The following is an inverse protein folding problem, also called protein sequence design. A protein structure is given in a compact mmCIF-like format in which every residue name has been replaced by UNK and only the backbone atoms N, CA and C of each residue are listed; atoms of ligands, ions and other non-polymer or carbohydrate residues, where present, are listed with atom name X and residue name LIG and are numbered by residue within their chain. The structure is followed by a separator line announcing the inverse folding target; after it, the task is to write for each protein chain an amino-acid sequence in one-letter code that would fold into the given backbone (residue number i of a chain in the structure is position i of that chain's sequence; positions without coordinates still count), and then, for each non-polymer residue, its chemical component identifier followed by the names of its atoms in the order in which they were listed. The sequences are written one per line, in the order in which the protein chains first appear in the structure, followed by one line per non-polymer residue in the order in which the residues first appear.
data_IF_889503605736
#
_entry.id   IF_889503605736
#
_cell.length_a   1.000
_cell.length_b   1.000
_cell.length_c   1.000
_cell.angle_alpha   90.00
_cell.angle_beta   90.00
_cell.angle_gamma   90.00
#
_symmetry.space_group_name_H-M   'P 1'
#
loop_
_entity.id
_entity.type
_entity.pdbx_description
1 polymer ?
#
# COMPACT_ATOMS: atom_id res chain seq x y z
N UNK A 1 -8.98 28.41 35.73
CA UNK A 1 -7.81 28.41 34.54
C UNK A 1 -7.95 26.66 33.92
N UNK A 2 -9.18 26.45 33.12
CA UNK A 2 -9.16 24.97 32.72
C UNK A 2 -8.05 24.88 31.64
N UNK A 3 -6.94 24.07 32.09
CA UNK A 3 -5.54 23.07 31.67
C UNK A 3 -6.03 22.11 30.82
N UNK A 4 -7.05 21.75 30.33
CA UNK A 4 -7.64 20.43 30.45
C UNK A 4 -8.19 20.87 28.66
N UNK A 5 -7.36 21.68 27.44
CA UNK A 5 -7.35 21.77 26.36
C UNK A 5 -6.96 20.39 25.68
N UNK A 6 -8.23 19.50 25.36
CA UNK A 6 -7.87 18.67 24.09
C UNK A 6 -6.76 19.21 22.75
N UNK A 7 -5.98 18.10 22.49
CA UNK A 7 -5.25 18.53 20.88
C UNK A 7 -6.01 18.90 20.19
N UNK A 8 -5.58 19.99 19.59
CA UNK A 8 -6.78 20.46 18.54
C UNK A 8 -5.87 21.16 17.00
N UNK A 9 -4.72 20.69 17.28
CA UNK A 9 -4.51 21.22 16.28
C UNK A 9 -4.03 19.44 15.15
N UNK A 10 -3.84 19.64 13.84
CA UNK A 10 -4.02 19.28 12.79
C UNK A 10 -2.34 18.94 12.11
N UNK A 11 -1.30 18.11 11.41
CA UNK A 11 -0.49 18.38 10.77
C UNK A 11 -0.86 17.36 9.61
N UNK A 12 -1.31 18.43 8.35
CA UNK A 12 -1.05 17.91 7.03
C UNK A 12 0.28 18.10 6.17
N UNK A 13 0.72 16.95 5.29
CA UNK A 13 1.83 16.59 4.79
C UNK A 13 1.30 16.23 3.34
N UNK A 14 1.56 16.93 2.24
CA UNK A 14 1.83 15.70 1.22
C UNK A 14 2.94 16.18 0.35
N UNK A 15 3.41 14.44 -0.02
CA UNK A 15 4.42 14.60 -0.73
C UNK A 15 3.49 14.08 -2.12
N UNK A 16 4.50 15.53 -2.64
CA UNK A 16 4.26 15.10 -4.45
C UNK A 16 5.72 14.54 -5.36
N UNK A 17 5.71 14.57 -6.26
CA UNK A 17 6.93 13.92 -7.04
C UNK A 17 7.64 15.33 -6.93
N UNK A 18 7.68 16.36 -7.04
CA UNK A 18 8.62 17.47 -6.94
C UNK A 18 8.75 18.10 -5.55
N UNK A 19 7.68 18.42 -4.68
CA UNK A 19 7.43 19.05 -3.82
C UNK A 19 7.09 18.55 -2.50
N UNK A 20 7.34 18.56 -1.18
CA UNK A 20 6.35 18.07 -0.48
C UNK A 20 6.21 19.51 0.52
N UNK A 21 5.18 19.54 0.63
CA UNK A 21 4.05 20.81 1.42
C UNK A 21 3.60 20.18 2.41
N UNK A 22 3.89 21.24 3.50
CA UNK A 22 3.07 21.08 4.60
C UNK A 22 2.09 21.62 5.49
N UNK A 23 1.27 21.61 6.51
CA UNK A 23 0.69 22.87 6.72
C UNK A 23 0.17 22.34 8.39
N UNK A 24 -0.12 23.04 8.79
CA UNK A 24 -0.65 23.22 10.22
C UNK A 24 -1.68 23.62 10.14
N UNK A 25 -2.77 23.30 10.91
CA UNK A 25 -4.25 23.54 10.94
C UNK A 25 -4.76 23.67 12.68
N UNK A 26 -5.67 24.82 12.72
CA UNK A 26 -6.28 24.58 13.64
C UNK A 26 -7.05 23.88 13.41
N UNK A 27 -8.06 22.55 14.30
CA UNK A 27 -9.00 22.05 13.53
C UNK A 27 -10.65 22.26 13.84
N UNK A 28 -10.95 23.03 14.81
CA UNK A 28 -12.26 23.36 15.22
C UNK A 28 -12.54 24.87 14.08
N UNK A 29 -11.38 25.50 14.13
CA UNK A 29 -11.31 26.74 13.13
C UNK A 29 -11.47 26.63 11.45
N UNK A 30 -10.51 25.39 11.31
CA UNK A 30 -9.78 25.22 9.83
C UNK A 30 -8.96 26.27 9.73
N UNK A 31 -8.56 26.59 10.41
CA UNK A 31 -7.55 28.29 9.89
C UNK A 31 -6.08 28.13 10.02
N UNK A 32 -5.61 28.02 9.01
CA UNK A 32 -4.20 27.77 8.68
C UNK A 32 -3.30 28.54 9.93
N UNK A 33 -2.48 27.30 10.18
CA UNK A 33 -1.33 28.57 11.67
C UNK A 33 0.08 28.58 10.70
N UNK A 34 0.35 27.82 10.00
CA UNK A 34 1.83 27.72 9.07
C UNK A 34 1.81 26.80 8.11
N UNK A 35 1.96 27.04 7.70
CA UNK A 35 2.62 26.26 5.78
C UNK A 35 4.15 26.47 5.66
N UNK A 36 4.56 25.45 4.96
CA UNK A 36 5.95 25.05 4.60
C UNK A 36 6.19 24.12 3.12
N UNK A 37 6.83 24.76 2.25
CA UNK A 37 7.34 23.84 1.48
C UNK A 37 8.83 23.51 1.23
N UNK A 38 8.90 21.94 0.46
CA UNK A 38 10.44 21.48 0.74
C UNK A 38 9.92 21.00 -0.64
N UNK A 39 11.39 20.37 -1.12
CA UNK A 39 12.05 19.89 -2.37
C UNK A 39 11.30 18.43 -1.87
N UNK A 40 10.75 17.34 -2.61
CA UNK A 40 11.22 15.83 -2.75
C UNK A 40 12.56 15.20 -2.83
N UNK A 41 12.51 15.00 -1.76
CA UNK A 41 14.22 14.09 -2.44
C UNK A 41 13.33 12.49 -2.46
N UNK A 42 14.05 12.43 -3.91
CA UNK A 42 13.52 10.73 -4.65
C UNK A 42 13.58 9.51 -3.93
N UNK A 43 15.19 10.19 -3.31
CA UNK A 43 16.28 8.48 -2.86
C UNK A 43 16.06 9.01 -1.28
N UNK A 44 15.41 9.70 -0.67
CA UNK A 44 15.45 9.51 0.75
C UNK A 44 13.94 10.58 1.21
N UNK A 45 12.83 9.97 0.87
CA UNK A 45 11.74 11.30 1.18
C UNK A 45 11.68 11.55 2.85
N UNK A 46 12.48 11.08 4.06
CA UNK A 46 12.62 12.12 5.17
C UNK A 46 13.57 13.26 5.14
N UNK A 47 14.08 13.53 3.80
CA UNK A 47 14.59 14.72 4.15
C UNK A 47 13.78 15.92 3.88
N UNK A 48 12.78 15.92 2.82
CA UNK A 48 11.66 16.65 2.70
C UNK A 48 11.00 16.98 3.35
N UNK A 49 10.38 15.39 4.20
CA UNK A 49 9.21 15.48 5.29
C UNK A 49 9.69 16.36 6.69
N UNK A 50 11.14 15.49 7.19
CA UNK A 50 11.93 16.44 7.81
C UNK A 50 11.86 18.13 7.67
N UNK A 51 12.58 18.21 6.29
CA UNK A 51 12.92 20.19 6.32
C UNK A 51 11.08 20.72 6.61
N UNK A 52 9.92 20.34 6.31
CA UNK A 52 8.69 21.00 6.00
C UNK A 52 8.41 20.97 7.61
N UNK A 53 8.79 19.68 8.37
CA UNK A 53 7.85 19.91 9.64
C UNK A 53 8.92 20.73 10.10
N UNK A 54 10.45 20.28 10.48
CA UNK A 54 11.13 21.79 10.73
C UNK A 54 11.05 23.36 10.51
N UNK A 55 10.49 23.95 9.39
CA UNK A 55 9.91 25.03 9.32
C UNK A 55 8.78 25.37 9.67
N UNK A 56 7.68 24.00 10.05
CA UNK A 56 6.62 24.53 10.88
C UNK A 56 6.90 24.96 11.91
N UNK A 57 6.80 26.10 12.65
CA UNK A 57 7.04 26.27 14.38
C UNK A 57 6.09 25.66 14.67
N UNK A 58 6.40 24.62 15.82
CA UNK A 58 4.92 23.60 16.56
C UNK A 58 5.95 23.92 18.50
N UNK A 59 4.90 25.03 18.29
CA UNK A 59 4.77 24.91 20.20
C UNK A 59 4.93 24.11 21.06
N UNK A 60 3.63 23.63 20.61
CA UNK A 60 3.60 22.38 21.61
C UNK A 60 2.88 21.09 20.72
N UNK A 61 3.84 20.23 20.46
CA UNK A 61 4.01 18.95 20.06
C UNK A 61 2.55 17.77 20.72
N UNK A 62 2.72 18.26 21.80
CA UNK A 62 1.20 17.59 22.41
C UNK A 62 0.09 18.06 22.21
N UNK A 63 -0.39 19.51 21.64
CA UNK A 63 -1.53 19.89 20.89
C UNK A 63 -2.02 19.08 19.52
N UNK A 64 -1.04 18.69 18.71
CA UNK A 64 -1.59 17.56 17.22
C UNK A 64 -2.65 16.53 18.16
N UNK A 65 -3.36 16.81 17.35
CA UNK A 65 -4.36 15.57 17.54
C UNK A 65 -3.84 14.60 16.40
N UNK A 66 -4.00 14.44 15.38
CA UNK A 66 -3.53 13.99 13.94
C UNK A 66 -2.26 14.67 13.50
N UNK A 67 -1.36 13.90 12.73
CA UNK A 67 -0.95 13.86 11.72
C UNK A 67 -1.55 12.80 10.24
N UNK A 68 -2.01 13.86 9.07
CA UNK A 68 -2.44 13.33 7.68
C UNK A 68 -1.69 13.93 6.93
N UNK A 69 -1.02 12.07 5.72
CA UNK A 69 -0.47 12.27 4.60
C UNK A 69 -1.32 12.11 3.50
N UNK A 70 -0.83 12.91 2.51
CA UNK A 70 -0.98 12.54 1.46
C UNK A 70 0.18 12.24 0.47
N UNK A 71 0.44 11.36 -0.42
CA UNK A 71 1.43 10.92 -1.30
C UNK A 71 0.85 10.61 -3.19
N UNK A 72 1.74 11.27 -4.10
CA UNK A 72 1.89 10.63 -5.15
C UNK A 72 2.60 9.71 -5.21
N UNK A 73 3.32 9.23 -4.85
CA UNK A 73 4.12 8.01 -4.73
C UNK A 73 3.73 6.55 -5.76
N UNK A 74 2.44 6.23 -5.07
CA UNK A 74 2.16 5.08 -5.76
C UNK A 74 1.66 5.59 -7.13
N UNK A 75 0.95 6.22 -7.26
CA UNK A 75 0.82 6.70 -8.72
C UNK A 75 1.82 6.49 -9.67
N UNK A 76 2.41 7.91 -9.25
CA UNK A 76 3.83 8.10 -10.04
C UNK A 76 4.71 6.56 -10.06
N UNK A 77 4.92 5.62 -9.34
CA UNK A 77 5.40 4.73 -9.60
C UNK A 77 5.10 3.74 -10.63
N UNK A 78 3.66 3.35 -10.62
CA UNK A 78 2.91 2.68 -12.01
C UNK A 78 2.99 3.94 -12.89
N UNK A 79 3.17 4.37 -13.48
CA UNK A 79 3.37 5.62 -14.44
C UNK A 79 4.55 5.54 -14.93
N UNK A 80 6.08 5.62 -13.78
CA UNK A 80 7.05 5.68 -14.42
C UNK A 80 7.57 3.94 -14.62
N UNK A 81 6.22 2.96 -14.29
CA UNK A 81 7.22 1.61 -14.24
C UNK A 81 8.15 1.16 -13.21
N UNK A 82 8.28 2.06 -12.14
CA UNK A 82 9.45 1.76 -11.04
C UNK A 82 9.02 1.14 -10.10
N UNK A 83 7.73 -0.27 -10.02
CA UNK A 83 7.18 -0.75 -9.40
C UNK A 83 8.82 -1.79 -8.67
N UNK A 84 8.31 -2.39 -7.45
CA UNK A 84 9.51 -3.96 -7.34
C UNK A 84 9.24 -4.57 -8.37
N UNK A 85 10.20 -5.75 -8.60
CA UNK A 85 9.72 -6.89 -9.41
C UNK A 85 9.10 -8.25 -8.63
N UNK A 86 7.60 -8.25 -9.38
CA UNK A 86 6.87 -9.24 -8.66
C UNK A 86 6.62 -10.69 -9.29
N UNK A 87 6.34 -11.42 -8.50
CA UNK A 87 6.19 -12.98 -9.20
C UNK A 87 4.44 -12.98 -8.81
N UNK A 88 3.39 -13.22 -9.62
CA UNK A 88 2.45 -13.51 -9.47
C UNK A 88 1.71 -14.84 -9.74
N UNK A 89 1.47 -15.51 -8.13
CA UNK A 89 1.05 -17.08 -8.46
C UNK A 89 -0.27 -16.93 -8.39
N UNK A 90 -1.04 -17.75 -9.84
CA UNK A 90 -2.33 -18.01 -10.10
C UNK A 90 -2.30 -19.31 -9.91
N UNK A 91 -3.57 -19.59 -8.69
CA UNK A 91 -3.91 -20.78 -8.17
C UNK A 91 -5.69 -20.74 -8.83
N UNK A 92 -5.56 -21.68 -9.43
CA UNK A 92 -6.87 -22.45 -9.92
C UNK A 92 -7.55 -21.47 -11.06
N UNK A 93 -6.72 -20.89 -12.29
CA UNK A 93 -6.80 -19.82 -13.32
C UNK A 93 -6.53 -20.89 -14.47
N UNK A 94 -7.48 -20.96 -15.06
CA UNK A 94 -7.24 -21.54 -16.79
C UNK A 94 -6.31 -20.47 -17.49
N UNK A 95 -5.08 -21.08 -18.00
CA UNK A 95 -4.44 -20.81 -18.77
C UNK A 95 -4.65 -20.85 -19.99
N UNK A 96 -5.48 -21.40 -20.60
CA UNK A 96 -6.31 -21.35 -22.38
C UNK A 96 -7.12 -20.37 -22.17
N UNK A 97 -8.28 -19.84 -21.12
CA UNK A 97 -8.98 -19.04 -21.30
C UNK A 97 -8.09 -17.42 -20.74
N UNK A 98 -7.10 -17.40 -19.71
CA UNK A 98 -6.40 -15.99 -20.11
C UNK A 98 -5.69 -15.41 -21.65
N UNK A 99 -5.03 -16.87 -22.21
CA UNK A 99 -4.25 -16.71 -23.70
C UNK A 99 -5.38 -16.29 -24.29
N UNK A 100 -6.64 -17.21 -24.45
CA UNK A 100 -7.23 -16.64 -25.45
C UNK A 100 -8.47 -15.53 -25.28
N UNK A 101 -8.40 -14.76 -24.14
CA UNK A 101 -9.23 -13.42 -23.90
C UNK A 101 -7.81 -12.75 -23.88
N UNK A 102 -6.37 -12.85 -23.93
CA UNK A 102 -5.31 -12.29 -23.55
C UNK A 102 -5.76 -11.25 -22.11
N UNK A 103 -6.10 -12.02 -21.39
CA UNK A 103 -5.84 -11.60 -20.09
C UNK A 103 -4.87 -10.92 -19.70
N UNK A 104 -3.41 -12.00 -19.77
CA UNK A 104 -2.46 -11.68 -19.33
C UNK A 104 -1.93 -10.30 -19.83
N UNK A 105 -2.24 -9.56 -20.48
CA UNK A 105 -1.99 -8.18 -20.99
C UNK A 105 -2.22 -7.24 -19.63
N UNK A 106 -2.99 -7.68 -18.93
CA UNK A 106 -3.94 -6.89 -17.80
C UNK A 106 -3.02 -6.78 -16.54
N UNK A 107 -2.44 -8.16 -16.40
CA UNK A 107 -1.65 -8.06 -15.40
C UNK A 107 0.10 -7.37 -14.73
N UNK A 108 -0.32 -6.84 -13.72
CA UNK A 108 0.65 -5.68 -13.33
C UNK A 108 2.28 -6.29 -13.70
N UNK A 109 2.41 -7.26 -13.93
CA UNK A 109 3.39 -7.82 -14.19
C UNK A 109 3.96 -9.24 -15.50
N UNK A 110 4.71 -9.39 -15.59
CA UNK A 110 5.31 -9.61 -16.67
C UNK A 110 5.44 -11.59 -15.95
N UNK A 111 5.85 -11.74 -14.94
CA UNK A 111 6.51 -12.92 -14.13
C UNK A 111 5.22 -13.20 -13.59
N UNK A 112 4.39 -14.28 -14.04
CA UNK A 112 3.26 -15.15 -13.74
C UNK A 112 3.30 -16.46 -13.95
N UNK A 113 2.68 -17.20 -13.16
CA UNK A 113 2.78 -18.47 -12.75
C UNK A 113 1.34 -19.15 -12.68
N UNK A 114 1.16 -20.04 -13.28
CA UNK A 114 -0.25 -20.88 -12.93
C UNK A 114 -0.09 -22.46 -11.96
N UNK A 115 -0.71 -22.41 -11.44
CA UNK A 115 -0.65 -23.00 -10.25
C UNK A 115 -1.99 -24.30 -10.02
N UNK A 116 -1.58 -25.20 -9.77
CA UNK A 116 -2.52 -26.22 -9.78
C UNK A 116 -3.20 -26.19 -7.79
N UNK A 117 -4.82 -26.19 -8.54
CA UNK A 117 -5.90 -25.92 -6.94
C UNK A 117 -7.05 -25.66 -7.63
N UNK A 118 -7.70 -24.56 -6.67
CA UNK A 118 -9.10 -24.11 -6.50
C UNK A 118 -10.03 -24.71 -5.81
N UNK A 119 -10.62 -23.73 -5.80
CA UNK A 119 -12.52 -24.13 -5.21
C UNK A 119 -13.47 -23.30 -6.44
N UNK A 120 -14.50 -24.23 -6.25
CA UNK A 120 -15.92 -23.79 -7.64
C UNK A 120 -16.35 -22.48 -6.56
N UNK A 121 -17.48 -22.24 -7.46
CA UNK A 121 -18.32 -20.92 -7.13
C UNK A 121 -19.25 -20.86 -6.04
N UNK A 122 -19.03 -22.36 -5.43
CA UNK A 122 -19.72 -22.85 -3.48
C UNK A 122 -18.80 -22.53 -2.55
N UNK A 123 -17.28 -22.05 -3.16
CA UNK A 123 -15.99 -21.83 -2.06
C UNK A 123 -15.73 -23.69 -1.88
N UNK A 124 -16.16 -24.88 -2.32
CA UNK A 124 -15.52 -26.32 -2.03
C UNK A 124 -14.46 -26.31 -3.09
N UNK A 125 -13.53 -27.22 -2.67
CA UNK A 125 -12.96 -27.48 -3.30
C UNK A 125 -12.65 -28.89 -4.29
N UNK A 126 -12.33 -27.74 -5.66
CA UNK A 126 -12.22 -28.28 -6.92
C UNK A 126 -11.19 -29.38 -7.22
N UNK A 127 -10.04 -28.61 -6.88
CA UNK A 127 -8.74 -29.57 -6.79
C UNK A 127 -8.10 -28.94 -5.68
N UNK A 128 -6.95 -30.39 -5.24
CA UNK A 128 -6.44 -29.99 -4.25
C UNK A 128 -5.47 -29.17 -4.55
N UNK A 129 -4.70 -28.06 -3.34
CA UNK A 129 -3.72 -27.42 -3.70
C UNK A 129 -2.59 -27.87 -4.01
N UNK A 130 -1.43 -27.66 -5.10
CA UNK A 130 -0.27 -28.39 -5.02
C UNK A 130 0.84 -27.71 -4.51
N UNK A 131 1.29 -27.78 -3.70
CA UNK A 131 2.20 -26.90 -2.16
C UNK A 131 3.58 -27.16 -2.76
N UNK A 132 3.84 -28.54 -2.81
CA UNK A 132 5.08 -29.06 -4.06
C UNK A 132 5.29 -27.81 -5.18
N UNK A 133 4.28 -27.98 -6.55
CA UNK A 133 4.46 -27.44 -7.41
C UNK A 133 4.45 -25.70 -7.05
N UNK A 134 4.05 -25.28 -6.18
CA UNK A 134 4.15 -23.72 -5.61
C UNK A 134 5.69 -23.94 -4.88
N UNK A 135 5.95 -24.72 -3.95
CA UNK A 135 7.91 -24.53 -3.30
C UNK A 135 8.67 -24.99 -4.30
N UNK A 136 8.78 -25.50 -5.87
CA UNK A 136 9.15 -25.36 -6.97
C UNK A 136 9.53 -23.84 -7.52
N UNK A 137 8.03 -23.35 -7.40
CA UNK A 137 8.08 -22.48 -8.37
C UNK A 137 8.88 -21.18 -7.25
N UNK A 138 8.34 -21.20 -6.19
CA UNK A 138 9.06 -19.79 -5.53
C UNK A 138 10.80 -20.42 -5.51
N UNK A 139 10.65 -21.51 -5.40
CA UNK A 139 12.92 -21.74 -5.35
C UNK A 139 13.08 -21.18 -6.13
N UNK A 140 12.75 -21.50 -7.72
CA UNK A 140 12.73 -21.22 -8.64
C UNK A 140 13.14 -19.36 -9.17
N UNK A 141 11.99 -18.63 -8.40
CA UNK A 141 12.07 -17.37 -8.73
C UNK A 141 12.59 -16.50 -7.53
N UNK A 142 12.37 -16.52 -6.52
CA UNK A 142 12.61 -15.97 -4.56
C UNK A 142 13.68 -15.01 -5.13
N UNK A 143 15.27 -15.46 -6.16
CA UNK A 143 16.33 -14.32 -6.03
C UNK A 143 16.01 -13.58 -7.41
N UNK A 144 14.99 -13.70 -7.98
CA UNK A 144 14.85 -12.55 -9.28
C UNK A 144 13.65 -11.91 -9.43
N UNK A 145 12.81 -11.64 -7.90
CA UNK A 145 11.85 -10.85 -7.66
C UNK A 145 12.37 -10.04 -6.34
N UNK A 146 11.37 -9.44 -5.90
CA UNK A 146 11.33 -8.60 -4.83
C UNK A 146 10.44 -8.33 -3.83
N UNK A 147 9.19 -9.18 -4.44
CA UNK A 147 7.56 -9.54 -3.73
C UNK A 147 7.28 -10.75 -4.52
N UNK A 148 6.38 -11.27 -3.60
CA UNK A 148 5.37 -11.91 -4.33
C UNK A 148 3.69 -11.78 -3.82
N UNK A 149 3.21 -12.22 -5.18
CA UNK A 149 1.74 -11.63 -5.13
C UNK A 149 0.85 -13.51 -5.35
N UNK A 150 -0.30 -13.23 -4.63
CA UNK A 150 -1.16 -14.59 -4.47
C UNK A 150 -1.89 -14.76 -4.93
N UNK A 151 -2.91 -15.16 -6.00
CA UNK A 151 -4.57 -15.19 -6.02
C UNK A 151 -5.02 -16.62 -6.74
N UNK A 152 -5.75 -16.96 -6.06
CA UNK A 152 -6.89 -17.64 -5.88
C UNK A 152 -8.15 -17.49 -6.89
N UNK A 153 -8.44 -18.33 -8.02
CA UNK A 153 -9.23 -17.81 -8.76
C UNK A 153 -11.03 -17.08 -8.21
N UNK A 154 -11.68 -18.15 -7.00
CA UNK A 154 -12.92 -17.88 -6.12
C UNK A 154 -12.13 -17.61 -4.98
N UNK A 155 -10.75 -16.84 -4.55
CA UNK A 155 -10.12 -16.68 -3.24
C UNK A 155 -11.40 -15.60 -2.16
N UNK A 156 -11.99 -15.13 -2.78
CA UNK A 156 -12.83 -14.01 -1.76
C UNK A 156 -14.23 -15.02 -1.37
N UNK A 157 -14.54 -16.54 -2.06
CA UNK A 157 -15.71 -17.26 -1.57
C UNK A 157 -14.93 -18.52 -0.33
N UNK A 158 -13.77 -18.75 -0.89
CA UNK A 158 -12.94 -19.27 -0.05
C UNK A 158 -11.14 -19.33 -0.14
N UNK A 159 -11.16 -18.94 0.92
CA UNK A 159 -9.03 -18.32 0.96
C UNK A 159 -8.33 -18.79 1.45
N UNK A 160 -8.82 -20.48 1.87
CA UNK A 160 -8.24 -21.68 2.43
C UNK A 160 -6.59 -21.57 1.40
N UNK A 161 -6.54 -21.80 0.09
CA UNK A 161 -5.64 -22.18 -0.71
C UNK A 161 -4.54 -20.67 -1.14
N UNK A 162 -4.49 -19.58 -0.53
CA UNK A 162 -3.90 -18.48 -0.62
C UNK A 162 -3.32 -18.28 0.65
N UNK A 163 -3.88 -19.04 1.50
CA UNK A 163 -3.69 -19.15 2.81
C UNK A 163 -2.49 -19.53 3.67
N UNK A 164 -3.14 -21.24 2.58
CA UNK A 164 -1.56 -22.75 2.98
C UNK A 164 -0.47 -22.19 1.49
N UNK A 165 -0.94 -21.74 0.58
CA UNK A 165 0.18 -21.22 -0.46
C UNK A 165 1.23 -20.02 0.67
N UNK A 166 0.69 -18.94 0.94
CA UNK A 166 1.30 -18.47 1.98
C UNK A 166 2.03 -19.08 3.35
N UNK A 167 1.96 -19.95 4.38
CA UNK A 167 2.49 -20.47 4.93
C UNK A 167 3.18 -20.94 4.14
N UNK A 168 3.11 -22.01 3.08
CA UNK A 168 4.34 -22.82 2.47
C UNK A 168 5.66 -21.88 2.26
N UNK A 169 5.01 -20.84 1.03
CA UNK A 169 5.93 -19.37 0.71
C UNK A 169 6.65 -19.20 1.91
N UNK A 170 6.08 -19.05 2.91
CA UNK A 170 6.79 -18.20 4.37
C UNK A 170 7.86 -18.86 5.24
N UNK A 171 7.69 -20.39 4.57
CA UNK A 171 9.02 -21.40 4.92
C UNK A 171 10.06 -21.44 4.58
N UNK A 172 9.96 -21.35 3.06
CA UNK A 172 11.56 -21.05 2.61
C UNK A 172 11.59 -19.41 2.00
N UNK A 173 11.00 -18.53 1.88
CA UNK A 173 10.85 -17.34 1.82
C UNK A 173 10.90 -16.51 2.58
N UNK A 174 12.29 -15.30 2.60
CA UNK A 174 11.71 -13.88 3.52
C UNK A 174 10.77 -13.01 2.60
N UNK A 175 10.72 -12.90 1.29
CA UNK A 175 10.00 -11.64 0.74
C UNK A 175 8.46 -11.76 1.02
N UNK A 176 8.58 -10.20 1.35
CA UNK A 176 6.70 -9.95 1.06
C UNK A 176 5.83 -10.77 0.52
N UNK A 177 4.41 -11.08 0.85
CA UNK A 177 3.80 -11.46 -0.10
C UNK A 177 2.61 -11.20 -0.09
N UNK A 178 1.74 -10.69 -0.71
CA UNK A 178 0.37 -10.55 -0.75
C UNK A 178 -0.58 -11.40 -0.82
N UNK A 179 -1.50 -11.29 -0.36
CA UNK A 179 -2.31 -12.89 -0.81
C UNK A 179 -4.33 -11.63 -1.67
N UNK A 180 -4.69 -11.71 -2.81
CA UNK A 180 -5.61 -11.06 -3.20
C UNK A 180 -6.95 -11.17 -2.39
N UNK A 181 -7.50 -12.13 -1.90
CA UNK A 181 -8.59 -11.72 -0.85
C UNK A 181 -8.58 -11.52 -0.13
N UNK A 182 -7.21 -10.21 0.28
CA UNK A 182 -7.22 -9.59 1.33
C UNK A 182 -7.28 -7.85 1.01
N UNK A 183 -7.09 -8.01 -0.48
CA UNK A 183 -7.77 -6.42 -1.01
C UNK A 183 -8.82 -6.44 -1.68
N UNK A 184 -9.54 -7.44 -2.22
CA UNK A 184 -11.22 -7.07 -2.94
C UNK A 184 -11.94 -8.52 -2.53
N UNK A 185 -13.07 -8.09 -1.88
CA UNK A 185 -14.04 -9.44 -1.81
C UNK A 185 -14.56 -9.50 -3.44
N UNK A 186 -14.51 -8.53 -4.38
CA UNK A 186 -15.32 -8.86 -5.43
C UNK A 186 -14.94 -10.42 -6.33
N UNK A 187 -15.75 -11.17 -7.03
CA UNK A 187 -15.62 -12.06 -7.61
C UNK A 187 -14.59 -12.12 -8.89
N UNK A 188 -14.16 -10.43 -9.68
CA UNK A 188 -13.60 -10.48 -10.68
C UNK A 188 -12.17 -10.72 -10.38
N UNK A 189 -11.89 -12.16 -10.74
CA UNK A 189 -10.21 -12.47 -10.81
C UNK A 189 -9.33 -11.95 -10.72
N UNK A 190 -8.84 -11.23 -12.32
CA UNK A 190 -8.27 -10.98 -13.31
C UNK A 190 -7.83 -9.44 -12.25
N UNK A 191 -8.78 -8.68 -12.09
CA UNK A 191 -8.98 -7.28 -11.54
C UNK A 191 -8.00 -7.64 -9.85
N UNK A 192 -8.99 -8.69 -9.13
CA UNK A 192 -8.16 -9.13 -8.26
C UNK A 192 -6.48 -9.53 -8.08
N UNK A 193 -5.75 -10.24 -8.98
CA UNK A 193 -5.13 -10.67 -9.28
C UNK A 193 -3.64 -9.52 -9.61
N UNK A 194 -4.07 -8.45 -10.48
CA UNK A 194 -3.76 -7.41 -10.87
C UNK A 194 -3.48 -6.79 -9.57
N UNK A 195 -4.35 -6.40 -8.82
CA UNK A 195 -4.44 -5.80 -7.60
C UNK A 195 -3.69 -6.01 -6.74
N UNK A 196 -3.21 -7.31 -6.63
CA UNK A 196 -2.18 -8.04 -5.56
C UNK A 196 -0.59 -7.79 -6.26
N UNK A 197 -0.95 -8.06 -7.35
CA UNK A 197 0.51 -7.48 -8.27
C UNK A 197 0.77 -6.43 -8.11
N UNK A 198 0.25 -5.72 -8.30
CA UNK A 198 0.32 -3.65 -8.14
C UNK A 198 0.61 -3.27 -6.35
N UNK A 199 -0.58 -4.56 -5.75
CA UNK A 199 -0.29 -3.94 -4.25
C UNK A 199 1.39 -4.63 -4.09
N UNK A 200 1.69 -6.00 -4.18
CA UNK A 200 3.09 -6.24 -4.00
C UNK A 200 4.14 -5.49 -4.20
N UNK A 201 4.05 -4.77 -5.53
CA UNK A 201 4.79 -3.60 -6.02
C UNK A 201 5.42 -2.49 -5.46
N UNK A 202 4.10 -2.03 -4.82
CA UNK A 202 4.81 -0.85 -4.27
C UNK A 202 4.81 -1.01 -2.64
N UNK A 203 4.68 -2.04 -1.91
CA UNK A 203 4.54 -2.66 -0.49
C UNK A 203 6.30 -1.52 0.05
N UNK A 204 7.74 -1.77 -0.20
CA UNK A 204 8.16 -1.72 0.29
C UNK A 204 8.45 0.16 0.14
N UNK A 205 7.89 0.32 -0.81
CA UNK A 205 8.02 2.14 -1.10
C UNK A 205 7.03 2.98 -0.30
N UNK A 206 6.04 2.60 0.09
CA UNK A 206 5.24 2.84 0.78
C UNK A 206 5.73 2.84 2.34
N UNK A 207 6.14 1.75 2.66
CA UNK A 207 6.58 1.60 3.80
C UNK A 207 7.87 1.83 4.34
N UNK A 208 8.93 2.53 3.50
CA UNK A 208 9.82 3.29 3.80
C UNK A 208 9.22 4.53 4.05
N UNK A 209 8.15 4.95 3.33
CA UNK A 209 7.66 6.28 3.35
C UNK A 209 6.84 6.82 4.77
N UNK A 210 6.29 5.61 5.12
CA UNK A 210 5.11 5.76 6.78
C UNK A 210 6.64 5.79 7.88
N UNK A 211 7.88 4.68 7.42
CA UNK A 211 8.55 4.76 8.38
C UNK A 211 9.20 6.18 8.65
N UNK A 212 9.75 6.70 7.27
CA UNK A 212 10.25 7.86 7.31
C UNK A 212 9.27 9.40 8.00
N UNK A 213 8.36 9.10 7.72
CA UNK A 213 7.39 10.06 8.27
C UNK A 213 7.39 9.99 10.08
N UNK A 214 6.73 8.56 10.72
CA UNK A 214 7.31 8.30 11.84
C UNK A 214 8.36 8.54 12.52
N UNK A 215 9.74 8.03 11.85
CA UNK A 215 10.93 8.61 12.31
C UNK A 215 10.67 10.61 12.57
N UNK A 216 10.24 11.37 11.70
CA UNK A 216 10.19 12.81 11.90
C UNK A 216 8.96 12.80 12.90
N UNK A 217 8.12 12.18 13.20
CA UNK A 217 7.56 12.68 14.26
C UNK A 217 7.78 12.55 15.60
N UNK A 218 8.61 10.77 15.67
CA UNK A 218 9.36 10.64 16.96
C UNK A 218 9.86 11.84 17.13
N UNK A 219 11.58 12.26 16.23
CA UNK A 219 12.07 13.28 16.48
C UNK A 219 11.81 14.70 17.59
N UNK A 220 10.44 14.49 17.29
CA UNK A 220 9.90 15.98 17.49
C UNK A 220 8.63 15.68 18.46
N UNK A 221 9.07 14.52 19.06
CA UNK A 221 7.86 14.59 20.55
C UNK A 221 6.14 14.46 19.96
N UNK A 222 5.92 14.08 18.76
CA UNK A 222 4.43 14.41 18.10
C UNK A 222 4.12 12.73 17.93
N UNK A 223 3.50 12.88 19.25
CA UNK A 223 2.65 11.30 19.47
C UNK A 223 1.15 11.14 19.12
N UNK A 224 1.16 11.97 18.01
CA UNK A 224 -1.03 11.80 17.76
C UNK A 224 -0.61 10.71 16.43
N UNK A 225 -1.58 10.30 15.89
CA UNK A 225 -2.23 9.20 15.33
C UNK A 225 -1.96 9.55 14.05
N UNK A 226 -0.52 8.51 13.22
CA UNK A 226 -0.85 9.32 11.94
C UNK A 226 -1.72 8.50 10.82
N UNK A 227 -2.47 9.00 10.31
CA UNK A 227 -3.33 8.64 8.92
C UNK A 227 -2.86 9.23 7.39
N UNK A 228 -3.20 7.94 6.59
CA UNK A 228 -3.03 8.40 5.10
C UNK A 228 -4.41 8.38 4.49
N UNK A 229 -4.09 9.33 3.78
CA UNK A 229 -5.27 9.45 2.97
C UNK A 229 -5.84 8.28 1.64
N UNK A 230 -6.97 7.78 1.57
CA UNK A 230 -6.62 6.69 0.16
C UNK A 230 -7.54 7.80 -1.12
N UNK A 231 -7.40 7.04 -2.04
CA UNK A 231 -7.70 7.61 -3.30
C UNK A 231 -9.24 7.92 -3.30
N UNK A 232 -9.81 7.62 -2.28
CA UNK A 232 -11.31 8.22 -2.63
C UNK A 232 -11.50 9.35 -1.56
N UNK A 233 -10.34 9.57 -0.47
CA UNK A 233 -10.30 11.03 0.37
C UNK A 233 -10.35 10.58 1.41
N UNK A 234 -11.04 9.17 1.92
CA UNK A 234 -10.81 8.92 2.77
C UNK A 234 -9.34 8.84 3.90
N UNK A 235 -9.26 8.85 5.05
CA UNK A 235 -8.84 8.58 6.26
C UNK A 235 -8.42 7.00 6.81
N UNK A 236 -7.32 6.71 6.41
CA UNK A 236 -6.94 5.18 7.11
C UNK A 236 -5.34 5.20 7.90
N UNK A 237 -5.81 4.20 9.15
CA UNK A 237 -4.12 3.85 9.85
C UNK A 237 -2.94 3.97 8.80
N UNK A 238 -1.69 4.11 8.80
CA UNK A 238 -0.39 4.21 8.51
C UNK A 238 0.11 2.41 8.49
N UNK A 239 -0.63 1.65 9.59
CA UNK A 239 -0.71 0.27 9.16
C UNK A 239 -0.98 -0.59 8.46
N UNK A 240 -2.55 0.29 8.57
CA UNK A 240 -2.97 -0.30 6.92
C UNK A 240 -2.86 0.04 5.80
N UNK A 241 -2.41 1.39 5.61
CA UNK A 241 -1.53 1.79 4.17
C UNK A 241 -0.36 0.85 3.80
N UNK A 242 0.12 0.87 4.81
CA UNK A 242 1.60 -0.10 4.67
C UNK A 242 1.69 -1.32 4.20
N UNK A 243 0.29 -2.11 4.46
CA UNK A 243 -0.23 -3.24 4.03
C UNK A 243 -0.68 -3.35 2.65
N UNK A 244 -1.66 -1.93 2.40
CA UNK A 244 -2.31 -2.20 1.25
C UNK A 244 -1.79 -0.56 0.51
N UNK A 245 -0.83 -0.42 -0.11
CA UNK A 245 -0.65 0.81 -0.63
C UNK A 245 -1.46 1.03 -2.03
N UNK A 246 -1.67 0.20 -2.62
CA UNK A 246 -2.79 0.33 -3.46
C UNK A 246 -4.10 1.32 -3.21
N UNK A 247 -4.35 1.60 -2.10
CA UNK A 247 -5.26 2.38 -1.56
C UNK A 247 -5.00 3.38 -1.41
N UNK A 248 -3.47 3.81 -1.35
CA UNK A 248 -2.70 5.14 -1.79
C UNK A 248 -3.09 6.11 -3.14
N UNK A 249 -3.68 4.93 -4.17
CA UNK A 249 -3.34 5.51 -5.30
C UNK A 249 -4.53 6.78 -5.82
N UNK A 250 -4.07 7.97 -6.02
CA UNK A 250 -4.81 9.70 -6.76
C UNK A 250 -5.43 9.76 -5.27
N UNK A 251 -4.40 9.37 -3.94
CA UNK A 251 -4.63 10.25 -2.90
C UNK A 251 -4.61 11.50 -2.77
N UNK A 252 -3.29 12.31 -3.59
CA UNK A 252 -3.12 13.79 -3.57
C UNK A 252 -4.49 13.96 -4.10
N UNK A 253 -4.83 14.36 -5.20
CA UNK A 253 -5.97 14.19 -5.94
C UNK A 253 -6.84 14.38 -5.35
N UNK A 254 -7.30 13.29 -4.45
CA UNK A 254 -8.39 12.86 -3.89
C UNK A 254 -8.74 14.43 -2.41
N UNK A 255 -7.34 13.93 -1.58
CA UNK A 255 -6.87 15.40 -0.75
C UNK A 255 -7.33 17.11 -1.32
N UNK A 256 -6.98 17.33 -2.49
CA UNK A 256 -6.80 18.42 -3.08
C UNK A 256 -8.58 18.94 -3.22
N UNK A 257 -9.36 17.34 -3.83
CA UNK A 257 -10.61 18.06 -4.48
C UNK A 257 -11.50 18.03 -2.90
N UNK A 258 -11.06 17.11 -2.03
CA UNK A 258 -11.93 17.29 -0.39
C UNK A 258 -11.86 18.55 0.10
N UNK A 259 -10.34 18.52 0.30
CA UNK A 259 -9.76 19.99 0.77
C UNK A 259 -9.89 21.69 0.50
N UNK A 260 -11.26 21.43 -0.87
CA UNK A 260 -10.55 23.08 -1.75
C UNK A 260 -11.85 22.75 -1.62
#
# INVERSE_FOLDING_TARGET
LDTNSQPNLVLGIDTGGTYTDGVLLEYETRRVLAAQKSLTTKRDFSIGIESVIDGIHIEDPSAIRMVSISTTLATNAIAEGKGKRVALLLIGYDPDLIDKFKMAERFATPNYFFLDGGHDLYGREKKPLDLPGILAQVNEIKNRVDAIAVSAYFSPLNPEHEQRAYKAIASVCDLPVVLGHQLSTRLGSVERATTAALNASLLAMLQDFVIAVRRAMERRQIEAPLMVVRGDGTLMSDEFAARTPVETIHSGPAASAIGG
#
